data_IF_539247392250
#
_entry.id   IF_539247392250
#
_cell.length_a   1.000
_cell.length_b   1.000
_cell.length_c   1.000
_cell.angle_alpha   90.00
_cell.angle_beta   90.00
_cell.angle_gamma   90.00
#
_symmetry.space_group_name_H-M   'P 1'
#
loop_
_entity.id
_entity.type
_entity.pdbx_description
1 polymer ?
#
# COMPACT_ATOMS: atom_id res chain seq x y z
N UNK A 1 -13.73 67.61 56.58
CA UNK A 1 -12.20 66.75 56.15
C UNK A 1 -12.38 66.29 55.37
N UNK A 2 -11.23 66.37 54.23
CA UNK A 2 -10.84 66.26 52.70
C UNK A 2 -10.53 64.32 52.56
N UNK A 3 -11.22 63.85 51.47
CA UNK A 3 -10.08 63.55 50.49
C UNK A 3 -10.97 62.99 49.42
N UNK A 4 -9.97 63.71 48.33
CA UNK A 4 -10.48 62.68 46.68
C UNK A 4 -9.18 61.98 46.23
N UNK A 5 -9.61 60.89 45.25
CA UNK A 5 -8.80 60.47 44.34
C UNK A 5 -8.89 58.50 44.90
N UNK A 6 -8.96 57.83 44.05
CA UNK A 6 -8.36 57.71 42.86
C UNK A 6 -9.15 56.51 42.49
N UNK A 7 -9.40 56.79 40.79
CA UNK A 7 -8.71 56.40 39.46
C UNK A 7 -8.96 55.11 38.78
N UNK A 8 -9.63 55.16 38.40
CA UNK A 8 -9.67 53.46 37.55
C UNK A 8 -8.83 52.43 37.37
N UNK A 9 -9.47 50.85 36.98
CA UNK A 9 -8.50 50.26 37.00
C UNK A 9 -8.89 49.61 35.36
N UNK A 10 -8.71 50.18 34.27
CA UNK A 10 -8.95 49.55 33.44
C UNK A 10 -7.47 48.94 32.75
N UNK A 11 -7.15 47.70 33.37
CA UNK A 11 -6.50 46.84 32.61
C UNK A 11 -6.66 45.62 31.91
N UNK A 12 -6.18 46.03 30.24
CA UNK A 12 -5.38 45.67 29.27
C UNK A 12 -5.96 44.42 29.04
N UNK A 13 -6.83 44.12 28.22
CA UNK A 13 -7.20 42.86 27.53
C UNK A 13 -5.59 42.56 26.55
N UNK A 14 -5.13 41.53 27.09
CA UNK A 14 -4.33 40.66 26.40
C UNK A 14 -4.46 40.54 25.00
N UNK A 15 -3.93 41.42 23.91
CA UNK A 15 -3.84 41.42 22.38
C UNK A 15 -3.02 40.39 22.16
N UNK A 16 -3.53 38.73 21.79
CA UNK A 16 -2.71 37.92 21.36
C UNK A 16 -2.25 38.38 20.08
N UNK A 17 -0.79 39.03 20.44
CA UNK A 17 -0.25 39.23 18.81
C UNK A 17 0.16 37.46 18.30
N UNK A 18 -0.84 37.23 16.86
CA UNK A 18 -0.95 36.04 16.13
C UNK A 18 0.57 36.95 15.24
N UNK A 19 1.28 37.22 15.52
CA UNK A 19 2.41 37.89 14.35
C UNK A 19 3.41 37.13 14.21
N UNK A 20 3.86 35.86 13.13
CA UNK A 20 5.12 35.33 12.91
C UNK A 20 4.84 34.05 13.14
N UNK A 21 4.18 32.75 13.34
CA UNK A 21 4.68 31.84 13.05
C UNK A 21 5.30 31.28 11.84
N UNK A 22 6.72 31.78 11.65
CA UNK A 22 7.53 31.29 10.40
C UNK A 22 7.24 30.26 9.57
N UNK A 23 6.06 30.42 8.74
CA UNK A 23 5.81 29.02 7.61
C UNK A 23 6.88 28.38 7.12
N UNK A 24 8.37 28.61 7.02
CA UNK A 24 9.39 27.91 6.49
C UNK A 24 9.96 26.98 7.34
N UNK A 25 9.72 26.86 8.38
CA UNK A 25 10.62 25.86 9.43
C UNK A 25 9.12 24.35 9.33
N UNK A 26 7.88 24.91 8.85
CA UNK A 26 6.66 23.50 9.08
C UNK A 26 6.60 23.24 7.58
N UNK A 27 7.41 23.62 6.78
CA UNK A 27 7.55 23.04 5.37
C UNK A 27 8.68 22.44 5.50
N UNK A 28 9.58 22.65 6.13
CA UNK A 28 10.93 21.33 6.07
C UNK A 28 9.90 20.21 6.61
N UNK A 29 9.53 20.20 7.93
CA UNK A 29 8.58 18.93 8.24
C UNK A 29 7.40 18.19 7.77
N UNK A 30 6.17 19.01 7.21
CA UNK A 30 5.40 18.77 6.29
C UNK A 30 5.51 18.13 4.68
N UNK A 31 6.63 18.28 4.27
CA UNK A 31 7.32 18.10 3.02
C UNK A 31 7.83 16.28 2.78
N UNK A 32 8.54 15.78 4.06
CA UNK A 32 8.94 14.46 4.03
C UNK A 32 7.95 13.49 4.59
N UNK A 33 6.44 14.08 5.11
CA UNK A 33 5.39 13.47 5.29
C UNK A 33 4.41 13.69 4.43
N UNK A 34 4.32 13.94 3.74
CA UNK A 34 3.51 14.12 2.48
C UNK A 34 4.35 13.33 1.38
N UNK A 35 5.74 13.21 0.88
CA UNK A 35 6.25 12.60 0.17
C UNK A 35 5.79 10.87 0.76
N UNK A 36 6.00 10.42 2.11
CA UNK A 36 6.33 9.47 2.80
C UNK A 36 4.28 8.77 2.50
N UNK A 37 3.69 9.87 2.93
CA UNK A 37 2.35 9.21 2.71
C UNK A 37 1.85 9.15 1.11
N UNK A 38 2.43 9.82 -0.18
CA UNK A 38 2.14 9.23 -1.19
C UNK A 38 2.71 8.33 -1.69
N UNK A 39 3.89 7.59 -0.98
CA UNK A 39 4.70 6.55 -1.63
C UNK A 39 3.91 5.14 -0.70
N UNK A 40 3.13 5.18 0.27
CA UNK A 40 2.07 4.55 1.06
C UNK A 40 1.06 3.58 -0.29
N UNK A 41 0.39 4.03 -0.86
CA UNK A 41 -0.74 3.16 -1.82
C UNK A 41 0.16 2.47 -3.18
N UNK A 42 1.48 2.22 -3.07
CA UNK A 42 2.20 2.09 -4.01
C UNK A 42 2.44 0.44 -3.60
N UNK A 43 2.39 0.26 -2.29
CA UNK A 43 2.90 -1.06 -1.72
C UNK A 43 1.53 -2.26 -1.58
N UNK A 44 1.12 -1.55 -1.71
CA UNK A 44 -0.45 -1.97 -0.91
C UNK A 44 -1.43 -2.82 -2.14
N UNK A 45 -0.95 -3.31 -3.21
CA UNK A 45 -1.38 -3.97 -4.33
C UNK A 45 -1.17 -5.41 -3.91
N UNK A 46 -0.35 -5.71 -3.74
CA UNK A 46 -0.68 -7.25 -3.38
C UNK A 46 -1.15 -7.29 -2.06
N UNK A 47 -2.39 -7.44 -2.31
CA UNK A 47 -3.18 -8.08 -1.59
C UNK A 47 -3.45 -10.03 -2.03
N UNK A 48 -2.65 -10.95 -1.73
CA UNK A 48 -2.92 -11.83 -2.43
C UNK A 48 -4.53 -12.25 -1.70
N UNK A 49 -5.63 -12.07 -2.26
CA UNK A 49 -6.81 -12.45 -1.91
C UNK A 49 -6.51 -13.83 -1.11
N UNK A 50 -7.94 -14.22 -0.48
CA UNK A 50 -7.91 -15.46 0.71
C UNK A 50 -7.91 -16.35 -0.55
N UNK A 51 -7.64 -18.19 -0.60
CA UNK A 51 -7.94 -18.54 -1.66
C UNK A 51 -9.42 -19.36 -1.65
N UNK A 52 -10.00 -19.02 -2.84
CA UNK A 52 -11.10 -19.82 -2.87
C UNK A 52 -11.69 -21.06 -2.14
N UNK A 53 -12.73 -21.15 -1.97
CA UNK A 53 -13.48 -22.32 -1.19
C UNK A 53 -13.01 -23.47 -2.46
N UNK A 54 -13.25 -23.12 -3.57
CA UNK A 54 -12.95 -24.77 -4.41
C UNK A 54 -12.36 -23.82 -5.95
N UNK A 55 -10.47 -24.58 -5.36
CA UNK A 55 -9.81 -24.29 -6.67
C UNK A 55 -10.19 -25.14 -7.52
N UNK A 56 -9.93 -23.97 -8.72
CA UNK A 56 -10.21 -24.28 -10.11
C UNK A 56 -8.94 -23.82 -11.10
N UNK A 57 -7.72 -24.10 -11.37
CA UNK A 57 -6.81 -23.36 -12.04
C UNK A 57 -6.45 -23.86 -13.15
N UNK A 58 -6.40 -23.00 -14.24
CA UNK A 58 -5.86 -23.60 -15.81
C UNK A 58 -4.34 -23.00 -15.75
N UNK A 59 -3.20 -23.89 -15.90
CA UNK A 59 -2.22 -23.96 -15.87
C UNK A 59 -1.80 -23.73 -17.02
N UNK A 60 -1.17 -22.45 -17.28
CA UNK A 60 -0.77 -21.85 -18.90
C UNK A 60 0.73 -21.71 -18.45
N UNK A 61 1.08 -22.24 -19.93
CA UNK A 61 2.74 -21.56 -20.43
C UNK A 61 2.78 -20.51 -20.56
N UNK A 62 3.41 -19.42 -19.73
CA UNK A 62 3.89 -17.72 -20.41
C UNK A 62 4.24 -17.65 -21.50
N UNK A 63 5.00 -18.15 -22.27
CA UNK A 63 5.86 -18.30 -23.33
C UNK A 63 4.90 -18.30 -24.34
N UNK A 64 3.92 -19.42 -24.35
CA UNK A 64 3.50 -20.01 -25.57
C UNK A 64 1.53 -19.50 -25.63
N UNK A 65 1.57 -19.25 -24.33
CA UNK A 65 0.30 -18.84 -23.82
C UNK A 65 -0.45 -20.21 -23.78
N UNK A 66 -0.18 -21.31 -24.14
CA UNK A 66 -0.70 -22.52 -24.36
C UNK A 66 -1.44 -23.01 -22.92
N UNK A 67 -2.51 -23.74 -22.84
CA UNK A 67 -2.81 -24.68 -21.90
C UNK A 67 -1.95 -25.95 -21.07
N UNK A 68 -1.59 -25.93 -19.93
CA UNK A 68 -0.52 -27.00 -19.98
C UNK A 68 -1.55 -28.34 -19.14
N UNK A 69 -2.41 -28.03 -17.94
CA UNK A 69 -3.57 -28.62 -17.88
C UNK A 69 -4.39 -27.96 -16.75
N UNK A 70 -5.11 -28.94 -16.55
CA UNK A 70 -6.89 -27.81 -15.30
C UNK A 70 -6.45 -28.87 -13.78
N UNK A 71 -6.48 -28.08 -13.05
CA UNK A 71 -6.73 -28.59 -11.90
C UNK A 71 -7.42 -28.09 -10.75
N UNK A 72 -7.98 -28.75 -9.89
CA UNK A 72 -8.49 -28.55 -8.41
C UNK A 72 -7.83 -28.25 -7.36
N UNK A 73 -6.16 -28.40 -7.59
CA UNK A 73 -5.25 -28.25 -6.86
C UNK A 73 -4.92 -26.80 -6.32
N UNK A 74 -5.12 -26.83 -4.93
CA UNK A 74 -4.34 -25.52 -4.28
C UNK A 74 -2.87 -24.96 -5.23
N UNK A 75 -2.86 -23.85 -5.98
CA UNK A 75 -1.29 -23.34 -6.38
C UNK A 75 -0.88 -22.05 -5.61
N UNK A 76 -0.11 -22.00 -5.80
CA UNK A 76 0.87 -20.87 -5.34
C UNK A 76 1.90 -20.59 -5.84
N UNK A 77 2.28 -19.07 -6.04
CA UNK A 77 3.08 -18.87 -6.66
C UNK A 77 4.68 -19.28 -6.40
N UNK A 78 4.93 -19.85 -6.69
CA UNK A 78 6.74 -20.76 -6.57
C UNK A 78 6.50 -22.22 -6.82
N UNK A 79 5.01 -22.12 -6.76
CA UNK A 79 5.13 -24.19 -6.69
C UNK A 79 5.18 -24.76 -8.46
N UNK A 80 5.70 -25.83 -8.28
CA UNK A 80 6.45 -26.69 -9.55
C UNK A 80 5.27 -27.48 -9.77
N UNK A 81 5.60 -27.84 -11.26
CA UNK A 81 4.15 -28.47 -12.43
C UNK A 81 5.43 -29.59 -13.23
N UNK A 82 5.26 -30.58 -12.82
CA UNK A 82 5.88 -31.88 -13.92
C UNK A 82 4.57 -31.86 -15.04
N UNK A 83 5.36 -31.95 -16.20
CA UNK A 83 4.52 -32.23 -17.09
C UNK A 83 4.77 -33.75 -17.38
N UNK A 84 3.60 -34.59 -18.26
CA UNK A 84 3.91 -35.59 -19.16
C UNK A 84 4.89 -35.95 -19.70
N UNK A 85 5.17 -35.12 -20.32
CA UNK A 85 6.98 -35.00 -21.19
C UNK A 85 8.63 -34.41 -20.27
N UNK A 86 7.84 -34.78 -18.87
CA UNK A 86 9.08 -34.48 -17.81
C UNK A 86 9.57 -32.87 -17.71
N UNK A 87 8.83 -32.11 -18.49
CA UNK A 87 9.30 -30.63 -18.18
C UNK A 87 9.00 -30.19 -17.15
N UNK A 88 9.89 -29.48 -16.21
CA UNK A 88 9.48 -29.07 -14.93
C UNK A 88 8.46 -27.40 -15.67
N UNK A 89 7.87 -26.84 -14.67
CA UNK A 89 7.26 -25.38 -15.10
C UNK A 89 7.25 -24.60 -13.24
N UNK A 90 7.49 -23.75 -13.20
CA UNK A 90 7.10 -23.03 -11.91
C UNK A 90 6.26 -21.92 -12.03
N UNK A 91 5.08 -21.69 -11.33
CA UNK A 91 4.55 -21.16 -10.94
C UNK A 91 4.42 -19.44 -11.30
N UNK A 92 4.45 -18.71 -11.76
CA UNK A 92 5.13 -16.94 -11.61
C UNK A 92 4.60 -16.42 -11.54
N UNK A 93 3.13 -16.38 -11.89
CA UNK A 93 1.31 -15.67 -11.24
C UNK A 93 0.48 -16.51 -11.21
N UNK A 94 -0.16 -15.56 -10.51
CA UNK A 94 -1.81 -16.69 -10.12
C UNK A 94 -2.83 -15.54 -10.61
N UNK A 95 -3.53 -15.18 -11.64
CA UNK A 95 -4.28 -14.74 -11.97
C UNK A 95 -5.86 -14.77 -12.15
N UNK A 96 -6.70 -14.73 -11.69
CA UNK A 96 -7.91 -15.18 -11.31
C UNK A 96 -8.15 -16.79 -11.44
N UNK A 97 -8.76 -17.69 -12.26
CA UNK A 97 -8.70 -18.93 -12.34
C UNK A 97 -7.46 -19.15 -13.25
N UNK A 98 -6.28 -18.31 -13.61
CA UNK A 98 -5.20 -19.03 -14.70
C UNK A 98 -4.10 -18.69 -13.55
N UNK A 99 -3.29 -19.83 -13.89
CA UNK A 99 -1.60 -19.87 -13.06
C UNK A 99 -0.66 -19.88 -14.05
N UNK A 100 -0.16 -18.41 -14.58
CA UNK A 100 0.94 -18.66 -15.69
C UNK A 100 2.01 -19.60 -14.87
N UNK A 101 2.98 -20.60 -15.72
CA UNK A 101 4.12 -20.83 -15.09
C UNK A 101 5.02 -20.45 -16.59
N UNK A 102 6.32 -20.79 -16.29
CA UNK A 102 7.55 -20.75 -16.88
C UNK A 102 8.11 -21.89 -16.99
N UNK A 103 8.87 -22.44 -18.01
CA UNK A 103 9.86 -23.19 -18.12
C UNK A 103 10.71 -23.43 -16.90
N UNK A 104 11.36 -24.37 -16.29
CA UNK A 104 12.75 -24.10 -16.03
C UNK A 104 13.25 -25.51 -15.82
N UNK A 105 14.37 -25.29 -16.71
CA UNK A 105 15.59 -26.47 -17.17
C UNK A 105 16.14 -26.64 -15.93
#
# INVERSE_FOLDING_TARGET
MNNILSLGKTTSAKTIDLRSISMKKYIRIILPILFLALAVPVIFRYQSKAPPPNPSYWLVDTATNRTLTHTSTFLSVGDEYISADNQVYRIIRIHSDKAYAERID
#
